data_IF_592037376471
#
_entry.id   IF_592037376471
#
_cell.length_a   1.000
_cell.length_b   1.000
_cell.length_c   1.000
_cell.angle_alpha   90.00
_cell.angle_beta   90.00
_cell.angle_gamma   90.00
#
_symmetry.space_group_name_H-M   'P 1'
#
loop_
_entity.id
_entity.type
_entity.pdbx_description
1 polymer ?
#
# COMPACT_ATOMS: atom_id res chain seq x y z
N UNK A 1 -70.38 14.30 -63.93
CA UNK A 1 -70.04 15.81 -63.82
C UNK A 1 -70.22 15.34 -61.97
N UNK A 2 -69.00 15.67 -61.86
CA UNK A 2 -68.16 17.13 -60.98
C UNK A 2 -66.90 16.61 -60.26
N UNK A 3 -66.28 17.49 -60.49
CA UNK A 3 -64.67 17.43 -60.38
C UNK A 3 -64.34 17.52 -58.74
N UNK A 4 -63.03 16.54 -59.18
CA UNK A 4 -61.77 16.55 -57.78
C UNK A 4 -61.70 17.84 -57.41
N UNK A 5 -61.35 18.13 -56.55
CA UNK A 5 -60.59 19.44 -55.53
C UNK A 5 -59.65 19.02 -54.20
N UNK A 6 -58.76 18.45 -54.79
CA UNK A 6 -57.20 17.92 -53.82
C UNK A 6 -57.40 19.01 -52.77
N UNK A 7 -57.16 18.57 -51.87
CA UNK A 7 -56.40 19.98 -50.44
C UNK A 7 -55.67 18.89 -49.69
N UNK A 8 -54.38 20.17 -50.46
CA UNK A 8 -52.68 19.96 -49.50
C UNK A 8 -53.19 19.75 -47.86
N UNK A 9 -52.82 19.26 -47.14
CA UNK A 9 -52.23 19.20 -45.92
C UNK A 9 -50.72 19.79 -45.61
N UNK A 10 -50.76 20.97 -45.39
CA UNK A 10 -49.41 21.43 -45.13
C UNK A 10 -49.27 21.22 -43.16
N UNK A 11 -48.43 20.26 -43.57
CA UNK A 11 -47.94 19.81 -42.26
C UNK A 11 -46.61 20.44 -41.17
N UNK A 12 -47.27 21.43 -40.20
CA UNK A 12 -46.59 22.15 -39.19
C UNK A 12 -45.29 21.53 -38.75
N UNK A 13 -44.26 21.98 -39.33
CA UNK A 13 -42.85 21.38 -38.24
C UNK A 13 -42.85 22.05 -36.85
N UNK A 14 -43.21 21.91 -36.03
CA UNK A 14 -42.79 22.29 -34.53
C UNK A 14 -41.40 22.15 -34.57
N UNK A 15 -39.93 22.33 -34.26
CA UNK A 15 -38.82 22.07 -33.67
C UNK A 15 -39.19 22.06 -32.41
N UNK A 16 -39.24 20.95 -32.01
CA UNK A 16 -38.93 21.12 -30.34
C UNK A 16 -37.26 20.91 -29.94
N UNK A 17 -36.54 22.27 -29.20
CA UNK A 17 -35.19 22.00 -28.64
C UNK A 17 -35.31 20.99 -28.06
N UNK A 18 -34.57 19.45 -27.85
CA UNK A 18 -34.50 18.88 -26.99
C UNK A 18 -33.09 19.64 -25.83
N UNK A 19 -33.58 20.41 -25.09
CA UNK A 19 -32.82 20.39 -23.84
C UNK A 19 -31.55 19.16 -23.52
N UNK A 20 -30.45 18.96 -24.00
CA UNK A 20 -29.36 18.41 -23.13
C UNK A 20 -29.22 18.92 -21.90
N UNK A 21 -30.08 17.71 -21.00
CA UNK A 21 -29.66 17.54 -19.33
C UNK A 21 -27.87 17.26 -19.39
N UNK A 22 -27.20 18.47 -18.97
CA UNK A 22 -25.89 17.65 -18.82
C UNK A 22 -26.30 16.74 -17.95
N UNK A 23 -25.61 15.32 -17.92
CA UNK A 23 -25.13 14.56 -16.38
C UNK A 23 -24.19 14.96 -15.76
N UNK A 24 -24.48 16.03 -15.00
CA UNK A 24 -23.62 16.09 -13.65
C UNK A 24 -23.26 14.51 -12.90
N UNK A 25 -22.19 13.55 -13.47
CA UNK A 25 -21.98 12.70 -12.53
C UNK A 25 -21.76 13.20 -11.03
N UNK A 26 -22.55 12.08 -10.80
CA UNK A 26 -23.15 12.45 -9.00
C UNK A 26 -21.79 11.87 -8.59
N UNK A 27 -20.87 12.46 -8.08
CA UNK A 27 -19.48 12.40 -7.25
C UNK A 27 -20.11 11.30 -6.23
N UNK A 28 -19.76 10.06 -6.27
CA UNK A 28 -19.56 9.48 -4.75
C UNK A 28 -19.11 9.95 -3.52
N UNK A 29 -19.78 9.68 -2.55
CA UNK A 29 -19.15 10.95 -1.27
C UNK A 29 -18.24 9.86 -0.79
N UNK A 30 -16.98 10.70 -0.95
CA UNK A 30 -15.45 9.96 -0.64
C UNK A 30 -15.86 9.20 1.12
N UNK A 31 -15.34 8.31 0.93
CA UNK A 31 -15.25 7.40 2.22
C UNK A 31 -14.46 7.73 3.10
N UNK A 32 -14.95 8.82 4.46
CA UNK A 32 -13.84 9.61 5.29
C UNK A 32 -12.68 8.42 5.78
N UNK A 33 -11.69 9.73 5.29
CA UNK A 33 -10.38 8.97 5.43
C UNK A 33 -10.18 8.22 7.09
N UNK A 34 -9.51 6.82 6.77
CA UNK A 34 -9.34 6.34 8.42
C UNK A 34 -8.26 7.08 9.05
N UNK A 35 -7.44 7.92 8.92
CA UNK A 35 -6.40 9.41 9.74
C UNK A 35 -7.22 10.57 9.59
N UNK A 36 -7.80 10.09 10.98
CA UNK A 36 -8.76 11.63 11.57
C UNK A 36 -7.92 12.12 12.29
N UNK A 37 -7.13 12.13 13.22
CA UNK A 37 -6.32 12.67 13.80
C UNK A 37 -5.17 13.41 13.55
N UNK A 38 -4.52 14.42 13.71
CA UNK A 38 -2.60 14.71 13.28
C UNK A 38 -2.41 13.49 14.08
N UNK A 39 -1.01 13.57 13.68
CA UNK A 39 -0.22 11.98 14.20
C UNK A 39 -0.80 10.56 14.07
N UNK A 40 -2.19 10.69 13.47
CA UNK A 40 -2.67 9.32 12.78
C UNK A 40 -1.71 8.37 12.20
N UNK A 41 -0.81 7.48 12.11
CA UNK A 41 -0.25 6.64 11.06
C UNK A 41 -1.09 5.69 10.97
N UNK A 42 -1.49 5.31 9.78
CA UNK A 42 -2.34 3.70 9.81
C UNK A 42 -1.05 3.55 8.61
N UNK A 43 -0.54 2.18 8.92
CA UNK A 43 0.34 1.86 7.88
C UNK A 43 0.27 0.25 8.07
N UNK A 44 -0.05 -0.25 7.02
CA UNK A 44 0.14 -1.76 6.78
C UNK A 44 0.68 -2.41 5.01
N UNK A 45 0.80 -3.52 4.30
CA UNK A 45 1.43 -4.33 3.11
C UNK A 45 1.22 -2.75 1.97
N UNK A 46 -0.45 -2.57 1.56
CA UNK A 46 -0.76 -1.72 0.99
C UNK A 46 -1.58 -0.47 1.08
N UNK A 47 -1.44 -0.05 2.24
CA UNK A 47 -1.97 1.28 2.72
C UNK A 47 -1.14 2.11 3.58
N UNK A 48 -0.84 3.70 3.38
CA UNK A 48 -0.01 4.02 4.53
C UNK A 48 -0.71 5.27 4.64
N UNK A 49 -1.06 5.84 5.30
CA UNK A 49 -2.16 6.82 6.11
C UNK A 49 -1.41 7.84 6.87
N UNK A 50 -1.28 8.97 6.89
CA UNK A 50 -1.04 9.79 8.06
C UNK A 50 -1.11 11.70 7.34
N UNK A 51 -1.51 11.93 9.27
CA UNK A 51 -2.01 13.22 8.92
C UNK A 51 -0.68 14.04 9.98
N UNK A 52 -0.39 15.40 9.24
CA UNK A 52 0.77 15.76 10.00
C UNK A 52 0.56 17.51 9.70
N UNK A 53 1.21 18.09 10.80
CA UNK A 53 1.46 19.74 11.29
C UNK A 53 2.35 20.50 10.93
N UNK A 54 1.91 21.13 10.55
CA UNK A 54 3.32 21.94 9.68
C UNK A 54 3.60 23.34 10.00
N UNK A 55 4.10 24.46 10.98
CA UNK A 55 4.92 25.61 10.85
C UNK A 55 5.55 26.36 9.66
N UNK A 56 5.44 26.59 8.88
CA UNK A 56 5.61 27.03 7.08
C UNK A 56 6.15 28.68 7.13
N UNK A 57 7.26 28.53 7.89
CA UNK A 57 8.29 30.17 7.32
C UNK A 57 7.90 30.68 5.59
N UNK A 58 6.97 31.91 5.74
CA UNK A 58 7.06 32.66 4.50
C UNK A 58 7.82 34.23 4.82
N UNK A 59 8.13 34.26 3.66
CA UNK A 59 9.19 35.92 4.05
C UNK A 59 8.74 36.86 2.61
N UNK A 60 8.43 37.90 2.55
CA UNK A 60 8.06 38.87 1.91
C UNK A 60 8.85 40.02 1.90
N UNK A 61 9.58 40.07 0.96
CA UNK A 61 10.89 41.24 1.08
C UNK A 61 11.86 41.08 2.43
N UNK A 62 12.42 41.67 3.78
CA UNK A 62 12.72 41.57 4.76
C UNK A 62 11.59 40.91 6.13
N UNK A 63 10.35 41.33 5.55
CA UNK A 63 8.83 40.86 6.58
C UNK A 63 8.92 39.17 6.78
N UNK A 64 8.82 38.91 7.52
CA UNK A 64 8.10 37.16 8.41
C UNK A 64 7.14 36.70 8.40
N UNK A 65 6.77 35.44 8.82
CA UNK A 65 5.49 35.43 9.12
C UNK A 65 5.48 33.81 9.39
N UNK A 66 5.03 33.00 9.93
CA UNK A 66 4.35 31.43 10.06
C UNK A 66 3.11 31.07 9.76
N UNK A 67 3.25 30.48 8.93
CA UNK A 67 1.77 30.01 8.42
C UNK A 67 1.46 28.39 9.02
N UNK A 68 0.60 28.02 9.89
CA UNK A 68 -0.01 27.50 10.16
C UNK A 68 -0.96 26.05 9.56
N UNK A 69 -0.22 24.86 9.11
CA UNK A 69 -1.09 23.86 7.94
C UNK A 69 -0.87 22.42 8.68
N UNK A 70 -1.63 21.64 7.71
CA UNK A 70 -2.22 20.30 7.76
C UNK A 70 -2.58 19.80 7.01
N UNK A 71 -1.39 18.76 6.65
CA UNK A 71 -1.45 17.74 5.82
C UNK A 71 -1.70 16.48 5.70
N UNK A 72 -2.39 15.91 5.06
CA UNK A 72 -2.78 14.82 5.05
C UNK A 72 -2.30 13.58 3.86
N UNK A 73 -2.22 12.35 3.73
CA UNK A 73 -1.98 11.79 2.90
C UNK A 73 -2.48 10.27 2.89
N UNK A 74 -2.77 10.01 1.80
CA UNK A 74 -3.68 8.41 1.78
C UNK A 74 -3.15 7.79 0.91
N UNK A 75 -2.34 7.04 1.06
CA UNK A 75 -2.01 6.07 -0.42
C UNK A 75 -1.97 4.90 -0.18
N UNK A 76 -2.84 4.10 -1.28
CA UNK A 76 -3.16 2.74 -1.23
C UNK A 76 -2.65 2.23 -2.62
N UNK A 77 -1.46 1.60 -2.23
CA UNK A 77 -0.73 0.58 -3.17
C UNK A 77 -1.66 -0.66 -3.68
N UNK A 78 -1.06 -1.33 -4.36
CA UNK A 78 -1.97 -2.27 -5.04
C UNK A 78 -1.32 -3.70 -5.81
N UNK A 79 -1.44 -4.36 -4.91
CA UNK A 79 -0.62 -5.59 -5.47
C UNK A 79 -0.31 -6.26 -6.58
N UNK A 80 -1.56 -6.03 -7.75
CA UNK A 80 -1.55 -6.59 -9.07
C UNK A 80 -1.83 -5.24 -10.07
N UNK A 81 -1.57 -4.28 -9.24
CA UNK A 81 -1.06 -2.86 -10.30
C UNK A 81 0.19 -2.44 -9.56
N UNK A 82 1.13 -1.74 -10.96
CA UNK A 82 2.02 -0.61 -10.77
C UNK A 82 1.91 1.05 -10.57
N UNK A 83 -0.09 0.78 -11.12
CA UNK A 83 -0.52 2.02 -10.76
C UNK A 83 -1.26 2.08 -9.44
N UNK A 84 -1.37 2.93 -8.84
CA UNK A 84 -1.56 3.39 -7.37
C UNK A 84 -1.82 5.10 -7.27
N UNK A 85 -2.64 5.10 -5.79
CA UNK A 85 -2.70 6.52 -5.72
C UNK A 85 -2.73 7.12 -4.28
N UNK A 86 -2.36 8.14 -4.26
CA UNK A 86 -2.58 9.23 -3.03
C UNK A 86 -3.37 10.43 -2.53
N UNK A 87 -4.39 10.14 -1.98
CA UNK A 87 -5.37 11.29 -1.90
C UNK A 87 -4.53 12.08 -0.88
N UNK A 88 -4.11 13.26 -1.28
CA UNK A 88 -3.38 14.53 -0.49
C UNK A 88 -4.39 15.90 -0.14
N UNK A 89 -4.65 16.15 1.47
CA UNK A 89 -5.18 17.65 1.90
C UNK A 89 -4.51 18.14 2.02
N UNK A 90 -4.59 19.53 2.39
CA UNK A 90 -3.90 20.75 2.50
C UNK A 90 -5.05 21.68 3.34
N UNK A 91 -4.91 21.70 4.71
CA UNK A 91 -6.00 22.63 5.76
C UNK A 91 -4.56 23.58 5.93
N UNK A 92 -5.39 24.95 5.75
CA UNK A 92 -4.58 26.51 5.95
C UNK A 92 -5.22 26.37 7.62
N UNK A 93 -4.35 26.56 9.03
CA UNK A 93 -5.31 27.13 10.32
C UNK A 93 -5.38 28.29 11.24
N UNK A 94 -4.11 29.06 10.65
CA UNK A 94 -3.66 30.17 10.97
C UNK A 94 -2.30 30.80 10.34
N UNK A 95 -2.19 31.92 10.78
CA UNK A 95 -1.23 32.89 10.36
C UNK A 95 -0.64 33.76 11.37
N UNK A 96 0.40 34.01 11.66
CA UNK A 96 1.41 35.01 12.85
C UNK A 96 2.25 35.07 11.97
N UNK A 97 2.68 36.94 12.18
CA UNK A 97 4.06 37.56 11.34
C UNK A 97 3.84 38.92 10.97
N UNK A 98 4.42 39.40 9.94
CA UNK A 98 4.18 40.75 9.57
C UNK A 98 4.67 40.87 8.33
N UNK A 99 4.38 39.68 7.42
CA UNK A 99 4.62 39.72 6.19
C UNK A 99 3.09 39.85 5.38
N UNK A 100 2.70 40.65 4.87
CA UNK A 100 1.43 40.83 4.23
C UNK A 100 1.55 39.43 3.26
N UNK A 101 0.49 38.43 3.47
CA UNK A 101 0.60 37.36 2.66
C UNK A 101 -0.30 36.96 1.65
N UNK A 102 -1.14 38.25 1.21
CA UNK A 102 -2.26 38.94 0.56
C UNK A 102 -1.84 38.32 -0.90
N UNK A 103 -2.19 37.02 -1.30
CA UNK A 103 -2.06 36.65 -3.18
C UNK A 103 -0.89 35.44 -2.80
N UNK A 104 -0.52 35.35 -1.63
CA UNK A 104 0.02 34.06 -1.40
C UNK A 104 -0.56 32.82 -1.76
N UNK A 105 0.07 31.86 -2.75
CA UNK A 105 -0.66 30.42 -3.00
C UNK A 105 0.58 29.70 -2.68
N UNK A 106 0.24 28.33 -2.68
CA UNK A 106 0.37 26.62 -2.42
C UNK A 106 0.41 26.23 -4.01
N UNK A 107 1.43 25.58 -4.65
CA UNK A 107 1.13 24.53 -5.19
C UNK A 107 1.79 23.28 -5.12
N UNK A 108 1.31 21.92 -4.65
CA UNK A 108 1.80 20.76 -5.09
C UNK A 108 2.59 20.24 -6.15
N UNK A 109 4.06 19.99 -5.91
CA UNK A 109 4.75 19.19 -7.26
C UNK A 109 5.03 17.43 -6.19
N UNK A 110 5.44 16.52 -6.76
CA UNK A 110 5.99 15.00 -6.30
C UNK A 110 6.48 14.94 -7.51
N UNK A 111 7.84 14.21 -6.67
CA UNK A 111 8.43 13.24 -7.24
C UNK A 111 8.42 12.38 -7.13
N UNK A 112 9.13 10.81 -7.71
CA UNK A 112 9.74 9.67 -7.14
C UNK A 112 10.46 9.03 -8.13
N UNK A 113 11.57 8.12 -8.06
CA UNK A 113 12.72 7.76 -8.04
C UNK A 113 12.72 6.38 -9.46
N UNK A 114 13.84 5.83 -10.38
CA UNK A 114 13.67 5.43 -10.83
C UNK A 114 12.98 5.39 -12.09
N UNK A 115 11.97 4.20 -11.95
CA UNK A 115 10.80 4.04 -13.12
C UNK A 115 9.85 4.77 -13.42
N UNK A 116 9.53 5.26 -11.77
CA UNK A 116 8.10 5.78 -11.07
C UNK A 116 7.90 7.07 -11.80
N UNK A 117 6.52 7.68 -12.05
CA UNK A 117 6.09 8.73 -12.36
C UNK A 117 5.21 8.93 -11.76
N UNK A 118 4.90 10.39 -11.28
CA UNK A 118 3.72 10.45 -10.38
C UNK A 118 2.87 11.98 -11.47
N UNK A 119 1.26 12.10 -11.46
CA UNK A 119 0.90 13.26 -11.87
C UNK A 119 0.01 13.57 -10.60
N UNK A 120 -0.16 15.07 -10.49
CA UNK A 120 -0.98 15.61 -9.48
C UNK A 120 -2.01 16.39 -10.59
N UNK A 121 -3.56 15.66 -10.11
CA UNK A 121 -4.50 16.77 -10.08
C UNK A 121 -5.07 17.50 -9.01
N UNK A 122 -5.36 18.44 -9.65
CA UNK A 122 -5.55 19.17 -8.59
C UNK A 122 -4.44 20.21 -7.09
N UNK A 123 -4.57 20.49 -6.27
CA UNK A 123 -3.62 21.01 -5.56
C UNK A 123 -2.52 22.05 -6.22
N UNK A 124 -3.04 23.34 -7.34
CA UNK A 124 -2.71 24.39 -7.69
C UNK A 124 -2.97 25.67 -7.09
N UNK A 125 -2.12 26.40 -7.05
CA UNK A 125 -2.50 28.06 -6.37
C UNK A 125 -3.58 27.82 -5.14
N UNK A 126 -3.50 27.09 -4.74
CA UNK A 126 -4.41 26.91 -3.19
C UNK A 126 -4.20 28.12 -2.27
N UNK A 127 -4.56 29.43 -2.34
CA UNK A 127 -4.71 29.94 -1.58
C UNK A 127 -4.49 29.89 0.00
N UNK A 128 -3.61 31.11 0.66
CA UNK A 128 -2.98 30.55 2.16
C UNK A 128 -4.13 31.81 2.80
N UNK A 129 -5.47 31.02 2.99
CA UNK A 129 -5.84 31.56 3.92
C UNK A 129 -6.53 30.89 5.00
N UNK A 130 -6.78 31.06 6.47
CA UNK A 130 -7.26 30.33 7.31
C UNK A 130 -8.31 30.11 7.04
N UNK A 131 -8.75 29.00 7.35
CA UNK A 131 -9.83 28.09 7.24
C UNK A 131 -9.56 27.72 5.98
N UNK A 132 -8.65 27.56 4.63
CA UNK A 132 -8.36 27.41 3.51
C UNK A 132 -8.48 25.45 4.02
N UNK A 133 -9.18 24.70 2.55
CA UNK A 133 -9.10 23.56 2.54
C UNK A 133 -8.92 23.06 1.06
N UNK A 134 -7.64 22.23 0.76
CA UNK A 134 -7.70 21.66 -0.49
C UNK A 134 -7.34 20.10 -0.86
N UNK A 135 -8.09 19.49 -1.94
CA UNK A 135 -7.49 18.23 -1.40
C UNK A 135 -7.26 18.29 -3.49
N UNK A 136 -6.40 16.67 -3.49
CA UNK A 136 -5.69 16.45 -4.66
C UNK A 136 -5.43 14.95 -4.92
N UNK A 137 -5.24 14.78 -5.71
CA UNK A 137 -5.55 13.28 -6.05
C UNK A 137 -3.49 13.13 -6.78
N UNK A 138 -2.49 12.61 -5.68
CA UNK A 138 -1.74 12.07 -6.99
C UNK A 138 -1.55 10.78 -7.68
N UNK A 139 -2.09 10.69 -8.69
CA UNK A 139 -1.31 9.25 -9.44
C UNK A 139 0.26 8.96 -9.44
N UNK A 140 0.37 7.71 -9.13
CA UNK A 140 1.75 6.94 -9.10
C UNK A 140 1.78 5.84 -10.21
N UNK A 141 2.99 5.76 -11.60
CA UNK A 141 2.74 4.51 -12.22
C UNK A 141 4.74 4.22 -12.57
N UNK A 142 4.41 2.88 -11.94
CA UNK A 142 5.76 2.56 -12.25
C UNK A 142 5.89 1.37 -13.59
N UNK A 143 6.80 2.19 -14.30
CA UNK A 143 7.24 1.15 -15.41
C UNK A 143 8.33 -0.13 -15.14
N UNK A 144 8.46 -0.48 -14.00
CA UNK A 144 9.84 -1.32 -13.80
C UNK A 144 9.14 -2.68 -14.32
N UNK A 145 10.31 -3.39 -15.04
CA UNK A 145 10.29 -5.27 -15.70
C UNK A 145 10.49 -6.04 -14.62
N UNK A 146 11.14 -5.35 -14.04
CA UNK A 146 11.47 -6.11 -12.56
C UNK A 146 11.76 -5.94 -11.06
N UNK A 147 12.62 -5.04 -10.14
CA UNK A 147 11.71 -4.34 -9.06
C UNK A 147 12.63 -2.89 -9.03
N UNK A 148 11.65 -1.86 -8.38
CA UNK A 148 11.90 -0.64 -8.05
C UNK A 148 11.71 -0.20 -7.02
N UNK A 149 12.61 0.63 -6.14
CA UNK A 149 12.16 0.87 -4.65
C UNK A 149 12.50 2.36 -4.59
N UNK A 150 11.67 3.18 -4.26
CA UNK A 150 11.80 4.50 -3.77
C UNK A 150 10.63 5.20 -2.92
N UNK A 151 11.38 6.39 -2.54
CA UNK A 151 9.99 7.09 -1.87
C UNK A 151 9.31 8.43 -2.81
N UNK A 152 8.28 8.60 -2.61
CA UNK A 152 7.34 10.13 -3.06
C UNK A 152 8.15 11.44 -2.15
N UNK A 153 8.27 11.72 -3.41
CA UNK A 153 9.10 13.54 -2.10
C UNK A 153 7.29 14.48 -2.80
N UNK A 154 7.53 15.16 -1.29
CA UNK A 154 6.08 15.93 -1.53
C UNK A 154 6.57 17.81 -1.41
N UNK A 155 6.32 18.41 -2.56
CA UNK A 155 6.74 19.97 -1.75
C UNK A 155 5.38 20.92 -2.33
N UNK A 156 4.72 21.26 -1.59
CA UNK A 156 4.34 22.80 -1.32
C UNK A 156 5.02 23.53 -1.55
N UNK A 157 5.30 24.27 -2.78
CA UNK A 157 6.00 25.42 -2.94
C UNK A 157 5.15 27.02 -3.33
N UNK A 158 5.35 28.14 -2.24
CA UNK A 158 5.15 29.31 -2.35
C UNK A 158 5.03 29.79 -4.24
N UNK A 159 4.05 30.67 -4.19
CA UNK A 159 4.10 31.22 -5.21
C UNK A 159 5.07 32.27 -5.42
N UNK A 160 5.01 32.72 -6.88
CA UNK A 160 6.50 34.00 -7.07
C UNK A 160 5.88 34.96 -6.13
N UNK A 161 7.37 35.77 -5.68
CA UNK A 161 7.20 36.81 -4.90
C UNK A 161 7.10 36.50 -3.05
N UNK A 162 6.86 35.10 -3.08
CA UNK A 162 7.15 34.98 -1.84
C UNK A 162 8.21 33.81 -1.35
N UNK A 163 9.23 33.75 -0.60
CA UNK A 163 10.40 32.76 -0.21
C UNK A 163 10.28 32.00 1.13
N UNK A 164 10.64 31.04 0.98
CA UNK A 164 10.26 29.96 2.15
C UNK A 164 10.50 28.81 1.55
N UNK A 165 11.03 27.51 2.80
CA UNK A 165 11.66 26.73 2.43
C UNK A 165 9.62 25.64 1.85
N UNK A 166 8.87 25.76 2.00
CA UNK A 166 7.29 25.35 1.63
C UNK A 166 7.38 24.30 2.21
N UNK A 167 6.35 23.45 2.72
CA UNK A 167 6.34 22.11 2.85
C UNK A 167 6.94 21.20 1.82
N UNK A 168 7.57 20.17 2.80
CA UNK A 168 8.35 19.09 2.36
C UNK A 168 7.74 17.73 3.15
N UNK A 169 7.92 16.87 2.32
CA UNK A 169 7.30 15.64 2.95
C UNK A 169 7.78 14.62 2.21
N UNK A 170 8.21 13.60 2.64
CA UNK A 170 8.43 11.75 2.18
C UNK A 170 7.16 10.77 2.36
N UNK A 171 7.13 10.37 1.18
CA UNK A 171 6.05 8.76 1.96
C UNK A 171 7.21 7.58 2.56
N UNK A 172 6.62 7.02 3.37
CA UNK A 172 7.12 5.50 3.42
C UNK A 172 8.01 4.78 1.79
N UNK A 173 8.98 4.23 1.88
CA UNK A 173 9.20 3.66 0.79
C UNK A 173 8.63 2.57 0.13
N UNK A 174 8.18 2.64 -1.09
CA UNK A 174 7.26 1.29 -1.16
C UNK A 174 8.11 0.87 -2.56
N UNK A 175 7.87 -0.43 -2.98
CA UNK A 175 8.49 -1.31 -4.12
C UNK A 175 7.60 -1.68 -4.88
N UNK A 176 7.77 -1.49 -6.27
CA UNK A 176 6.67 -2.29 -7.18
C UNK A 176 7.63 -3.22 -7.94
N UNK A 177 6.92 -4.12 -8.22
CA UNK A 177 7.82 -5.10 -8.98
C UNK A 177 6.84 -6.38 -9.74
N UNK A 178 7.89 -7.35 -10.84
CA UNK A 178 6.90 -8.03 -11.67
C UNK A 178 7.13 -9.52 -11.22
N UNK A 179 7.67 -10.24 -9.43
CA UNK A 179 8.60 -10.92 -9.39
C UNK A 179 7.72 -12.01 -9.06
N UNK A 180 6.49 -11.62 -8.51
CA UNK A 180 5.30 -12.98 -8.03
C UNK A 180 5.08 -13.29 -9.84
N UNK A 181 5.18 -14.73 -9.70
CA UNK A 181 4.19 -15.79 -10.98
C UNK A 181 2.82 -15.87 -10.82
N UNK A 182 2.41 -15.57 -11.58
CA UNK A 182 1.14 -16.07 -11.97
C UNK A 182 0.63 -15.15 -11.14
N UNK A 183 0.86 -14.01 -10.69
CA UNK A 183 -0.39 -12.42 -10.39
C UNK A 183 -0.13 -11.58 -10.95
N UNK A 184 0.96 -10.96 -11.42
CA UNK A 184 1.06 -9.86 -12.36
C UNK A 184 2.27 -8.74 -11.74
N UNK A 185 2.26 -7.47 -12.48
CA UNK A 185 3.19 -6.46 -11.59
C UNK A 185 2.44 -6.11 -10.97
N UNK A 186 2.53 -5.52 -9.43
CA UNK A 186 2.08 -4.83 -8.18
C UNK A 186 3.22 -3.96 -7.60
N UNK A 187 2.63 -3.57 -6.51
CA UNK A 187 3.39 -2.76 -5.84
C UNK A 187 2.99 -2.69 -3.80
N UNK A 188 4.06 -2.67 -2.70
CA UNK A 188 3.59 -2.71 -1.24
C UNK A 188 4.49 -1.95 -0.96
N UNK A 189 4.28 -1.67 0.46
CA UNK A 189 5.28 -1.59 1.50
C UNK A 189 6.04 -2.10 2.00
N UNK A 190 7.20 -2.21 1.26
CA UNK A 190 8.19 -3.10 1.74
C UNK A 190 8.41 -3.62 3.01
N UNK A 191 8.96 -1.97 3.83
CA UNK A 191 9.04 -2.15 5.23
C UNK A 191 7.59 -2.54 6.37
N UNK A 192 6.48 -2.90 5.54
CA UNK A 192 5.96 -3.59 6.90
C UNK A 192 5.85 -4.99 6.71
N UNK A 193 6.41 -5.65 7.99
CA UNK A 193 6.24 -7.06 8.46
C UNK A 193 4.92 -7.79 8.24
N UNK A 194 4.46 -8.41 7.30
CA UNK A 194 3.46 -8.95 7.25
C UNK A 194 3.13 -10.02 8.17
N UNK A 195 1.67 -10.39 8.70
CA UNK A 195 1.19 -11.86 9.94
C UNK A 195 1.03 -12.86 9.18
N UNK A 196 1.15 -13.54 8.65
CA UNK A 196 0.50 -15.37 8.31
C UNK A 196 -0.27 -15.43 9.73
N UNK A 197 -1.99 -15.48 9.78
CA UNK A 197 -2.39 -15.69 10.68
C UNK A 197 -3.15 -17.20 9.98
N UNK A 198 -2.96 -17.54 8.87
CA UNK A 198 -4.02 -18.58 8.66
C UNK A 198 -3.79 -19.40 8.72
N UNK A 199 -2.51 -20.03 9.68
CA UNK A 199 -1.55 -21.01 10.60
C UNK A 199 -2.75 -21.65 11.46
N UNK A 200 -3.20 -20.00 12.56
CA UNK A 200 -3.98 -20.47 13.33
C UNK A 200 -5.08 -21.76 13.70
N UNK A 201 -5.92 -21.89 12.24
CA UNK A 201 -7.14 -22.64 12.19
C UNK A 201 -6.44 -24.47 11.23
N UNK A 202 -5.37 -24.11 11.51
CA UNK A 202 -5.03 -25.82 11.40
C UNK A 202 -4.49 -26.30 12.72
N UNK A 203 -5.12 -26.92 13.35
CA UNK A 203 -5.08 -27.31 14.87
C UNK A 203 -3.43 -28.05 15.06
N UNK A 204 -3.09 -29.47 14.08
CA UNK A 204 -1.64 -30.08 14.28
C UNK A 204 -0.44 -28.99 13.84
N UNK A 205 -0.64 -28.20 12.87
CA UNK A 205 0.49 -27.41 11.99
C UNK A 205 0.71 -26.16 13.71
N UNK A 206 -0.50 -25.36 14.07
CA UNK A 206 -0.15 -24.41 15.02
C UNK A 206 0.08 -25.06 16.22
N UNK A 207 0.04 -26.50 16.32
CA UNK A 207 0.67 -26.72 17.55
C UNK A 207 1.97 -27.03 17.70
N UNK A 208 2.53 -27.70 16.52
CA UNK A 208 3.99 -28.10 16.20
C UNK A 208 4.42 -26.60 15.74
N UNK A 209 4.08 -25.33 15.07
CA UNK A 209 4.79 -24.46 15.04
C UNK A 209 4.97 -23.63 16.77
N UNK A 210 3.96 -23.48 17.66
CA UNK A 210 3.49 -22.81 18.81
C UNK A 210 4.16 -23.56 19.58
N UNK A 211 4.79 -24.64 19.38
CA UNK A 211 5.75 -25.39 20.47
C UNK A 211 7.56 -24.88 20.30
N UNK A 212 7.16 -25.00 18.53
CA UNK A 212 9.24 -24.48 17.92
C UNK A 212 9.30 -23.34 18.45
N UNK A 213 8.01 -22.07 17.93
CA UNK A 213 7.84 -21.20 18.37
C UNK A 213 8.45 -20.44 19.70
N UNK A 214 7.91 -21.49 20.86
CA UNK A 214 8.31 -21.06 22.15
C UNK A 214 9.76 -22.06 22.74
N UNK A 215 10.44 -23.10 22.27
CA UNK A 215 11.62 -23.61 22.32
C UNK A 215 12.65 -23.13 21.94
N UNK A 216 12.76 -22.65 20.56
CA UNK A 216 13.54 -21.74 20.08
C UNK A 216 14.38 -20.92 20.39
N UNK A 217 15.77 -20.07 20.76
CA UNK A 217 16.07 -19.51 21.44
C UNK A 217 15.78 -18.15 20.76
N UNK A 218 15.82 -18.57 19.16
CA UNK A 218 15.76 -17.08 18.45
C UNK A 218 13.67 -17.06 18.36
N UNK A 219 12.82 -17.37 18.98
CA UNK A 219 11.59 -17.60 18.42
C UNK A 219 10.81 -17.37 16.92
N UNK A 220 11.79 -17.85 16.09
CA UNK A 220 11.68 -17.84 14.51
C UNK A 220 10.30 -17.44 14.27
N UNK A 221 9.67 -16.44 13.90
CA UNK A 221 8.25 -16.04 13.50
C UNK A 221 7.11 -15.92 14.55
N UNK A 222 7.73 -16.04 15.70
CA UNK A 222 6.91 -14.82 16.70
C UNK A 222 6.86 -13.52 17.13
N UNK A 223 5.92 -12.74 16.53
CA UNK A 223 6.09 -11.23 16.65
C UNK A 223 6.65 -10.66 18.18
N UNK A 224 5.85 -11.16 18.93
CA UNK A 224 5.82 -10.80 20.56
C UNK A 224 7.31 -10.54 20.86
N UNK A 225 8.17 -11.72 20.70
CA UNK A 225 9.55 -11.24 21.20
C UNK A 225 10.64 -11.96 20.33
N UNK A 226 10.20 -12.52 19.25
CA UNK A 226 10.99 -13.72 18.13
C UNK A 226 11.57 -12.00 17.06
N UNK A 227 12.43 -13.16 16.10
CA UNK A 227 12.90 -12.86 14.74
C UNK A 227 12.13 -13.28 13.85
N UNK A 228 11.82 -12.56 12.40
CA UNK A 228 10.93 -12.80 11.66
C UNK A 228 11.27 -13.52 10.82
N UNK A 229 10.73 -14.35 9.92
CA UNK A 229 11.31 -15.61 9.01
C UNK A 229 11.20 -15.20 7.75
N UNK A 230 11.92 -15.07 7.00
CA UNK A 230 12.36 -14.34 5.62
C UNK A 230 12.42 -15.67 4.62
N UNK A 231 11.36 -15.38 3.73
CA UNK A 231 10.71 -16.27 2.48
C UNK A 231 12.73 -16.62 1.79
N UNK A 232 12.50 -17.69 1.29
CA UNK A 232 13.71 -18.50 0.67
C UNK A 232 12.50 -19.11 -1.15
N UNK A 233 13.33 -18.62 -2.06
CA UNK A 233 12.73 -18.61 -3.63
C UNK A 233 13.74 -19.78 -3.89
N UNK A 234 15.19 -20.53 -3.86
CA UNK A 234 15.67 -21.04 -3.80
C UNK A 234 15.58 -22.70 -3.81
N UNK A 235 15.99 -23.29 -4.17
CA UNK A 235 15.16 -24.83 -4.71
C UNK A 235 15.75 -25.64 -3.79
N UNK A 236 17.11 -24.83 -3.78
CA UNK A 236 18.52 -26.04 -3.03
C UNK A 236 17.80 -25.50 -1.21
N UNK A 237 17.33 -24.73 -1.20
CA UNK A 237 17.75 -24.50 0.59
C UNK A 237 16.25 -25.00 1.09
N UNK A 238 15.03 -25.09 -0.01
CA UNK A 238 13.81 -25.78 0.03
C UNK A 238 14.41 -27.29 0.19
N UNK A 239 15.00 -27.87 -0.08
CA UNK A 239 15.32 -29.36 -1.07
C UNK A 239 16.31 -29.06 1.22
N UNK A 240 17.15 -28.39 0.71
CA UNK A 240 18.62 -29.00 1.87
C UNK A 240 17.52 -28.94 3.33
N UNK A 241 16.65 -28.16 3.50
CA UNK A 241 15.50 -27.71 4.64
C UNK A 241 14.85 -29.05 5.20
N UNK A 242 14.30 -29.65 3.61
CA UNK A 242 13.43 -30.59 3.88
C UNK A 242 14.06 -32.08 4.57
N UNK A 243 15.09 -32.50 3.30
CA UNK A 243 15.88 -33.14 4.12
C UNK A 243 16.44 -33.54 4.99
N UNK A 244 16.84 -32.49 6.22
CA UNK A 244 16.95 -32.15 7.39
C UNK A 244 16.10 -32.34 8.19
N UNK A 245 14.55 -31.97 8.12
CA UNK A 245 13.43 -32.15 8.91
C UNK A 245 12.93 -33.15 8.38
N UNK A 246 12.62 -33.57 7.47
CA UNK A 246 11.50 -34.43 7.41
C UNK A 246 12.65 -35.66 6.04
N UNK A 247 13.59 -35.94 6.68
CA UNK A 247 14.42 -37.28 5.51
C UNK A 247 13.92 -38.36 5.31
N UNK A 248 13.58 -38.98 4.09
CA UNK A 248 13.13 -39.85 3.57
C UNK A 248 13.44 -41.13 4.43
N UNK A 249 14.28 -41.15 5.35
CA UNK A 249 14.69 -42.12 6.08
C UNK A 249 13.43 -42.35 7.30
N UNK A 250 12.68 -41.48 7.61
CA UNK A 250 12.18 -41.21 8.45
C UNK A 250 10.36 -41.78 7.48
N UNK A 251 10.20 -43.00 8.54
CA UNK A 251 9.18 -43.57 7.86
C UNK A 251 7.99 -42.99 8.62
N UNK A 252 6.86 -42.44 8.13
CA UNK A 252 5.93 -41.96 7.71
C UNK A 252 4.32 -42.93 8.44
N UNK A 253 3.60 -42.16 9.20
CA UNK A 253 2.61 -43.31 10.02
C UNK A 253 1.66 -43.10 8.53
N UNK A 254 1.13 -44.29 8.36
CA UNK A 254 -0.25 -44.01 7.86
C UNK A 254 -1.21 -42.78 7.94
N UNK A 255 -1.79 -42.20 6.45
CA UNK A 255 -2.38 -41.08 6.95
C UNK A 255 -1.74 -39.89 7.71
N UNK A 256 -0.35 -39.53 7.63
CA UNK A 256 0.26 -38.62 8.49
C UNK A 256 0.97 -38.00 6.85
N UNK A 257 1.26 -36.72 7.13
CA UNK A 257 2.48 -36.33 6.81
C UNK A 257 3.61 -35.64 7.64
N UNK A 258 5.12 -35.66 7.14
CA UNK A 258 6.29 -34.71 8.01
C UNK A 258 5.95 -33.21 8.09
N UNK A 259 5.33 -32.76 8.97
CA UNK A 259 5.15 -30.90 8.98
C UNK A 259 6.75 -30.76 9.37
N UNK A 260 7.27 -29.34 9.27
CA UNK A 260 8.12 -28.64 9.65
C UNK A 260 8.18 -27.30 9.75
N UNK A 261 9.16 -26.88 10.87
CA UNK A 261 9.04 -25.48 10.86
C UNK A 261 10.48 -25.20 11.90
N UNK A 262 10.76 -24.00 10.63
CA UNK A 262 10.20 -23.02 10.17
C UNK A 262 10.40 -23.41 8.96
N UNK A 263 9.31 -22.90 8.19
CA UNK A 263 9.04 -23.73 6.71
C UNK A 263 10.01 -24.00 5.84
N UNK A 264 9.68 -24.93 4.93
CA UNK A 264 11.02 -25.69 3.97
C UNK A 264 11.53 -23.64 2.63
N UNK A 265 10.98 -23.51 2.65
CA UNK A 265 10.75 -21.99 1.76
C UNK A 265 11.12 -20.61 2.65
N UNK A 266 12.00 -21.26 3.71
CA UNK A 266 12.57 -19.98 4.53
C UNK A 266 14.11 -20.09 5.12
N UNK A 267 14.95 -19.07 4.84
CA UNK A 267 16.33 -18.90 5.22
C UNK A 267 16.85 -19.10 6.77
N UNK A 268 15.68 -19.41 7.66
CA UNK A 268 15.92 -20.11 8.78
C UNK A 268 15.23 -22.11 9.12
N UNK A 269 14.75 -22.48 8.18
CA UNK A 269 14.61 -23.52 8.01
C UNK A 269 15.41 -24.24 8.69
N UNK A 270 15.13 -26.04 8.40
CA UNK A 270 16.55 -26.67 9.61
C UNK A 270 17.82 -26.70 9.00
N UNK A 271 17.65 -26.98 7.57
CA UNK A 271 18.94 -26.70 7.40
C UNK A 271 19.95 -25.46 7.46
N UNK A 272 19.80 -24.13 8.06
CA UNK A 272 20.30 -23.49 8.07
C UNK A 272 19.88 -23.00 9.59
N UNK A 273 20.03 -23.40 10.64
CA UNK A 273 19.80 -23.09 11.93
C UNK A 273 19.63 -24.38 12.75
N UNK A 274 20.11 -24.24 13.72
CA UNK A 274 20.09 -25.22 15.20
C UNK A 274 18.98 -25.32 15.89
N UNK A 275 18.80 -26.78 16.87
CA UNK A 275 17.91 -26.79 17.28
C UNK A 275 18.46 -25.97 19.04
N UNK A 276 17.34 -25.79 19.31
CA UNK A 276 15.76 -26.26 19.14
C UNK A 276 15.17 -25.14 18.28
N UNK A 277 16.33 -24.56 17.69
CA UNK A 277 15.16 -22.86 16.78
C UNK A 277 14.47 -23.77 15.32
N UNK A 278 14.72 -25.47 15.34
CA UNK A 278 13.53 -25.62 14.61
C UNK A 278 12.84 -27.03 14.76
N UNK A 279 11.73 -28.10 14.30
CA UNK A 279 11.67 -28.94 14.47
C UNK A 279 10.42 -29.71 13.42
N UNK A 280 9.85 -30.78 14.21
CA UNK A 280 8.92 -30.93 12.79
C UNK A 280 7.70 -31.99 13.40
N UNK A 281 6.89 -32.40 13.19
CA UNK A 281 5.83 -33.26 13.62
C UNK A 281 4.72 -34.06 12.65
N UNK A 282 4.32 -34.87 13.28
CA UNK A 282 3.31 -35.66 12.05
C UNK A 282 2.11 -34.93 12.13
N UNK A 283 1.78 -34.71 11.11
CA UNK A 283 0.50 -33.81 10.95
C UNK A 283 -0.56 -34.88 10.07
N UNK A 284 -1.82 -34.70 9.77
CA UNK A 284 -2.93 -35.05 9.05
C UNK A 284 -2.14 -34.62 7.55
N UNK A 285 -2.41 -35.50 6.63
CA UNK A 285 -2.26 -35.47 5.36
C UNK A 285 -2.79 -33.82 4.56
N UNK A 286 -3.90 -34.00 4.87
CA UNK A 286 -4.98 -33.03 4.31
C UNK A 286 -4.82 -31.63 5.24
N UNK A 287 -4.16 -31.26 6.16
CA UNK A 287 -3.37 -30.60 7.05
C UNK A 287 -2.24 -30.17 6.29
N UNK A 288 -1.65 -30.77 6.16
CA UNK A 288 -0.15 -30.74 5.61
C UNK A 288 -0.59 -29.43 4.34
N UNK A 289 -1.06 -30.38 3.14
CA UNK A 289 -1.55 -29.56 2.00
C UNK A 289 -2.56 -28.45 2.20
N UNK A 290 -3.23 -28.26 3.08
CA UNK A 290 -3.62 -27.01 3.68
C UNK A 290 -2.99 -26.19 3.57
N UNK A 291 -1.69 -25.88 4.44
CA UNK A 291 -0.38 -25.56 4.84
C UNK A 291 -0.05 -24.75 3.53
N UNK A 292 0.81 -26.17 2.74
CA UNK A 292 1.09 -25.42 1.55
C UNK A 292 0.49 -24.28 0.68
N UNK A 293 -0.80 -24.74 0.33
CA UNK A 293 -1.80 -24.15 -0.22
C UNK A 293 -1.54 -22.36 0.07
N UNK A 294 -2.00 -22.43 1.65
CA UNK A 294 -2.25 -21.10 2.54
C UNK A 294 -0.69 -20.31 2.47
N UNK A 295 0.31 -20.87 2.51
CA UNK A 295 1.56 -20.30 2.39
C UNK A 295 1.82 -19.60 1.38
N UNK A 296 1.36 -20.53 0.32
CA UNK A 296 1.27 -20.11 -1.43
C UNK A 296 0.70 -18.88 -1.36
N UNK A 297 -0.95 -18.75 -0.97
CA UNK A 297 -1.48 -17.95 -1.10
C UNK A 297 -0.57 -15.93 -0.32
N UNK A 298 -0.15 -16.39 1.06
CA UNK A 298 -0.02 -15.75 1.78
C UNK A 298 1.29 -14.56 0.68
N UNK A 299 2.18 -15.69 0.66
CA UNK A 299 3.22 -14.66 -0.44
C UNK A 299 2.89 -14.25 -1.37
N UNK A 300 1.85 -14.66 -1.57
CA UNK A 300 0.76 -13.72 -3.39
C UNK A 300 -0.08 -12.25 -2.78
N UNK A 301 -1.08 -12.47 -1.37
CA UNK A 301 -1.62 -11.57 -1.06
C UNK A 301 -0.52 -10.51 -0.71
N UNK A 302 0.45 -10.73 -0.39
CA UNK A 302 1.55 -9.72 0.53
C UNK A 302 2.65 -9.60 -0.36
N UNK A 303 2.65 -10.13 -1.67
CA UNK A 303 4.01 -10.21 -2.41
C UNK A 303 5.26 -10.41 -1.43
N UNK A 304 5.13 -11.15 -0.60
CA UNK A 304 6.35 -11.73 -0.21
C UNK A 304 7.35 -11.86 -1.31
N UNK A 305 8.65 -11.26 -1.02
CA UNK A 305 9.85 -11.50 -2.45
C UNK A 305 10.63 -12.52 -1.56
N UNK A 306 11.47 -13.01 -2.47
CA UNK A 306 12.85 -13.76 -1.67
C UNK A 306 13.78 -12.54 -0.67
N UNK A 307 14.26 -13.38 0.44
CA UNK A 307 14.28 -12.23 1.51
C UNK A 307 13.40 -11.33 2.39
N UNK A 308 12.20 -11.50 1.57
CA UNK A 308 10.92 -10.23 2.44
C UNK A 308 10.81 -11.41 3.79
N UNK A 309 10.93 -10.07 4.87
CA UNK A 309 10.46 -11.11 6.05
C UNK A 309 8.96 -10.68 6.48
N UNK A 310 8.62 -12.04 7.35
CA UNK A 310 7.07 -12.22 7.14
C UNK A 310 6.87 -12.73 8.66
N UNK A 311 5.64 -12.56 9.73
CA UNK A 311 5.91 -13.16 10.93
C UNK A 311 4.57 -14.66 10.57
N UNK A 312 4.72 -15.27 12.02
CA UNK A 312 3.65 -16.83 12.17
C UNK A 312 2.70 -16.37 13.28
N UNK A 313 1.23 -16.20 13.16
CA UNK A 313 0.60 -16.36 14.56
C UNK A 313 -0.15 -17.85 14.59
N UNK A 314 -0.26 -17.97 15.59
CA UNK A 314 -1.00 -19.54 15.95
C UNK A 314 -1.55 -19.32 17.44
#
# INVERSE_FOLDING_TARGET
MRKLATVVGVALLLFTAATQTANAAAQQPVAASPCTAVGSNLYNRTYACAKVHHSVPVIVGAKEGLVDAVTAHEIQLNVKSRTFTDRVSLEIHGYTGDANISGLTLSLSVSCGGTCKASVAGLRGIPVKIGEKAQGIVTFSDSTTTQNRTKAGYSFAPSPGFSGPGIRETSPEFRCDNLIGGQGAGCVFPGYIPTMTTMATLPNIAANIRRIQAAGPSHFGRKADGKPLTRSTKPKVESNNRNVACPKSRKRPAGKSCDEYPFAKTNQGASLSKQPDWGWAWVPTSEQNSQGGRVGAFWKSDRVLDGDPFWVAV
#
